data_IF_207772168890
#
_entry.id   IF_207772168890
#
_cell.length_a   1.000
_cell.length_b   1.000
_cell.length_c   1.000
_cell.angle_alpha   90.00
_cell.angle_beta   90.00
_cell.angle_gamma   90.00
#
_symmetry.space_group_name_H-M   'P 1'
#
loop_
_entity.id
_entity.type
_entity.pdbx_description
1 polymer ?
#
# COMPACT_ATOMS: atom_id res chain seq x y z
N UNK A 1 -17.98 0.46 -4.09
CA UNK A 1 -16.59 0.05 -3.43
C UNK A 1 -15.41 0.89 -3.37
N UNK A 2 -14.17 0.34 -2.64
CA UNK A 2 -13.39 0.93 -2.44
C UNK A 2 -12.05 0.21 -2.68
N UNK A 3 -10.86 1.04 -3.50
CA UNK A 3 -9.56 0.30 -3.48
C UNK A 3 -8.92 0.84 -2.29
N UNK A 4 -8.61 -0.20 -1.56
CA UNK A 4 -7.72 0.71 0.06
C UNK A 4 -6.30 0.12 -0.39
N UNK A 5 -5.22 1.23 -0.68
CA UNK A 5 -3.78 1.35 -1.05
C UNK A 5 -3.18 1.61 0.68
N UNK A 6 -2.09 0.41 0.93
CA UNK A 6 -1.36 1.18 2.14
C UNK A 6 0.04 0.59 1.63
N UNK A 7 0.53 2.00 1.61
CA UNK A 7 2.20 2.32 1.41
C UNK A 7 2.87 2.13 3.07
N UNK A 8 3.62 0.91 2.86
CA UNK A 8 4.68 0.60 4.22
C UNK A 8 5.40 1.30 4.09
N UNK A 9 5.68 2.35 5.52
CA UNK A 9 7.23 2.93 5.41
C UNK A 9 8.51 1.55 5.24
N UNK A 10 7.89 0.75 6.52
CA UNK A 10 9.29 -0.51 6.27
C UNK A 10 8.75 -1.86 6.15
N UNK A 11 9.12 -2.81 5.55
CA UNK A 11 9.51 -4.11 4.89
C UNK A 11 8.85 -5.17 6.10
N UNK A 12 9.53 -5.01 7.39
CA UNK A 12 9.46 -6.08 8.16
C UNK A 12 8.09 -5.44 9.07
N UNK A 13 7.48 -4.69 8.77
CA UNK A 13 6.14 -4.44 9.23
C UNK A 13 4.73 -4.76 8.61
N UNK A 14 5.32 -5.52 7.22
CA UNK A 14 4.30 -5.97 6.60
C UNK A 14 3.06 -7.01 7.11
N UNK A 15 3.14 -7.84 8.04
CA UNK A 15 2.55 -8.53 8.74
C UNK A 15 1.55 -8.30 9.85
N UNK A 16 2.28 -7.15 10.25
CA UNK A 16 1.05 -6.09 11.44
C UNK A 16 0.50 -5.72 10.82
N UNK A 17 1.05 -4.82 9.42
CA UNK A 17 0.16 -4.45 8.80
C UNK A 17 -1.38 -4.87 8.25
N UNK A 18 -1.23 -6.04 8.14
CA UNK A 18 -2.18 -7.44 7.59
C UNK A 18 -3.40 -7.26 8.74
N UNK A 19 -2.57 -7.42 9.84
CA UNK A 19 -3.72 -7.63 10.66
C UNK A 19 -4.22 -6.75 11.47
N UNK A 20 -3.51 -5.30 11.52
CA UNK A 20 -4.44 -3.95 11.81
C UNK A 20 -5.53 -3.35 10.44
N UNK A 21 -5.12 -4.03 9.84
CA UNK A 21 -6.05 -3.71 8.30
C UNK A 21 -7.20 -4.58 8.70
N UNK A 22 -6.96 -5.99 8.69
CA UNK A 22 -8.07 -7.00 9.75
C UNK A 22 -9.27 -6.34 10.68
N UNK A 23 -8.14 -5.85 11.39
CA UNK A 23 -9.00 -5.39 12.94
C UNK A 23 -9.79 -4.41 12.86
N UNK A 24 -9.62 -3.89 11.62
CA UNK A 24 -10.29 -1.83 11.08
C UNK A 24 -11.39 -2.22 10.08
N UNK A 25 -11.93 -4.32 9.87
CA UNK A 25 -12.71 -4.76 8.63
C UNK A 25 -12.37 -4.46 7.24
N UNK A 26 -10.85 -4.53 6.79
CA UNK A 26 -10.39 -3.94 5.82
C UNK A 26 -9.68 -5.93 4.98
N UNK A 27 -10.42 -6.20 4.21
CA UNK A 27 -10.59 -7.10 3.59
C UNK A 27 -8.97 -7.67 3.12
N UNK A 28 -8.47 -9.41 3.59
CA UNK A 28 -6.92 -9.42 3.46
C UNK A 28 -6.62 -8.63 1.89
N UNK A 29 -5.23 -8.11 2.03
CA UNK A 29 -4.96 -7.40 1.03
C UNK A 29 -4.11 -8.20 0.32
N UNK A 30 -4.15 -7.98 -1.17
CA UNK A 30 -2.61 -8.74 -2.26
C UNK A 30 -1.55 -7.75 -1.85
N UNK A 31 -0.26 -8.31 -1.54
CA UNK A 31 1.08 -7.81 -0.93
C UNK A 31 1.68 -7.33 -2.71
N UNK A 32 2.05 -6.20 -2.93
CA UNK A 32 2.72 -6.05 -4.16
C UNK A 32 3.94 -5.50 -3.60
N UNK A 33 5.60 -6.03 -4.09
CA UNK A 33 6.32 -5.61 -3.83
C UNK A 33 6.82 -4.59 -4.89
N UNK A 34 7.16 -3.07 -4.43
CA UNK A 34 7.72 -2.28 -6.20
C UNK A 34 8.79 -1.43 -5.56
N UNK A 35 9.25 -1.09 -6.54
CA UNK A 35 10.85 -0.59 -6.70
C UNK A 35 10.65 0.46 -7.58
N UNK A 36 11.64 1.87 -7.42
CA UNK A 36 11.29 2.75 -8.34
C UNK A 36 11.78 2.33 -9.90
N UNK A 37 11.70 2.97 -10.65
CA UNK A 37 11.51 2.72 -12.14
C UNK A 37 13.08 2.71 -12.29
N UNK A 38 13.78 4.15 -11.78
CA UNK A 38 15.46 4.74 -12.15
C UNK A 38 16.32 3.44 -11.46
N UNK A 39 15.44 2.83 -9.77
CA UNK A 39 16.73 1.52 -9.41
C UNK A 39 16.60 -0.28 -10.38
N UNK A 40 15.18 0.23 -10.51
CA UNK A 40 15.27 -1.19 -11.70
C UNK A 40 16.17 -1.07 -12.56
N UNK A 41 16.44 -0.25 -13.40
CA UNK A 41 17.02 0.24 -14.71
C UNK A 41 18.66 0.17 -13.66
N UNK A 42 18.85 0.71 -13.20
CA UNK A 42 20.34 1.63 -12.73
C UNK A 42 20.90 -0.23 -12.37
N UNK A 43 20.49 -1.02 -11.84
CA UNK A 43 20.60 -2.41 -11.24
C UNK A 43 20.42 -3.42 -12.68
N UNK A 44 19.94 -3.79 -13.58
CA UNK A 44 19.68 -4.29 -14.98
C UNK A 44 20.81 -3.46 -15.88
N UNK A 45 20.68 -2.63 -16.26
CA UNK A 45 21.65 -2.20 -16.86
C UNK A 45 22.77 -1.21 -16.79
N UNK A 46 23.79 -1.79 -17.50
CA UNK A 46 25.48 -1.22 -16.78
C UNK A 46 25.18 0.53 -16.95
N UNK A 47 24.88 0.88 -18.31
CA UNK A 47 24.87 2.32 -19.01
C UNK A 47 24.14 3.40 -17.87
N UNK A 48 22.71 2.72 -17.16
CA UNK A 48 22.40 3.61 -16.51
C UNK A 48 22.82 3.50 -14.59
N UNK A 49 23.88 2.97 -14.58
CA UNK A 49 24.69 3.00 -13.42
C UNK A 49 24.74 4.59 -12.95
N UNK A 50 24.67 5.59 -13.55
CA UNK A 50 24.99 6.59 -12.82
C UNK A 50 23.80 7.27 -12.54
N UNK A 51 22.40 6.93 -12.62
CA UNK A 51 21.42 7.17 -11.94
C UNK A 51 20.75 6.69 -10.60
N UNK A 52 22.12 6.16 -10.02
CA UNK A 52 21.75 5.78 -8.78
C UNK A 52 21.94 6.79 -7.53
N UNK A 53 22.78 7.60 -8.08
CA UNK A 53 23.21 8.71 -7.38
C UNK A 53 21.68 9.79 -7.31
N UNK A 54 21.03 9.78 -8.51
CA UNK A 54 19.83 10.88 -8.74
C UNK A 54 18.61 10.44 -7.95
N UNK A 55 18.84 8.57 -7.81
CA UNK A 55 17.58 8.41 -7.49
C UNK A 55 17.91 8.05 -5.69
N UNK A 56 18.02 9.24 -4.79
CA UNK A 56 17.71 9.00 -3.39
C UNK A 56 16.45 7.78 -2.79
N UNK A 57 16.24 6.88 -2.24
CA UNK A 57 15.38 6.14 -1.85
C UNK A 57 15.19 5.24 -3.24
N UNK A 58 15.82 5.15 -4.29
CA UNK A 58 15.27 4.07 -5.17
C UNK A 58 15.85 2.80 -4.93
N UNK A 59 17.16 2.44 -4.74
CA UNK A 59 17.16 1.18 -4.21
C UNK A 59 16.79 0.51 -2.88
N UNK A 60 15.74 1.17 -2.49
CA UNK A 60 14.54 -0.05 -1.35
C UNK A 60 13.40 -0.59 -2.14
N UNK A 61 13.49 -1.73 -1.85
CA UNK A 61 11.90 -2.45 -2.60
C UNK A 61 11.12 -1.65 -1.27
N UNK A 62 10.05 -0.98 -1.65
CA UNK A 62 8.46 -0.93 -0.98
C UNK A 62 7.71 -2.23 -1.03
N UNK A 63 6.81 -1.94 -0.15
CA UNK A 63 6.03 -3.18 -0.09
C UNK A 63 4.56 -1.82 0.05
N UNK A 64 3.53 -2.36 -0.68
CA UNK A 64 2.66 -2.15 -1.09
C UNK A 64 1.64 -3.00 -0.29
N UNK A 65 0.12 -2.85 0.02
CA UNK A 65 -1.22 -3.43 0.66
C UNK A 65 -2.24 -3.05 -0.71
N UNK A 66 -3.00 -4.19 -1.02
CA UNK A 66 -3.98 -3.83 -1.87
C UNK A 66 -5.53 -4.05 -2.24
N UNK A 67 -5.91 -3.34 -0.95
CA UNK A 67 -7.64 -4.48 -0.46
C UNK A 67 -8.63 -3.52 -1.46
N UNK A 68 -9.38 -4.62 -1.94
CA UNK A 68 -11.02 -4.29 -2.17
C UNK A 68 -11.83 -4.28 -0.96
N UNK A 69 -12.27 -3.00 -0.83
CA UNK A 69 -13.41 -2.85 0.25
C UNK A 69 -14.86 -3.16 0.10
N UNK A 70 -16.19 -3.72 0.31
CA UNK A 70 -17.07 -3.50 -0.39
C UNK A 70 -17.71 -1.68 -0.18
N UNK A 71 -18.75 -1.38 -0.66
CA UNK A 71 -19.17 -0.13 -0.81
C UNK A 71 -19.95 0.27 0.63
N UNK A 72 -19.09 1.28 1.31
CA UNK A 72 -19.17 1.84 2.41
C UNK A 72 -20.19 3.72 1.97
N UNK A 73 -20.78 3.97 2.71
CA UNK A 73 -20.81 5.42 2.63
C UNK A 73 -19.95 6.04 2.71
N UNK A 74 -19.72 7.15 1.40
CA UNK A 74 -18.22 7.91 1.75
C UNK A 74 -18.10 8.37 3.20
N UNK A 75 -18.84 8.91 4.18
CA UNK A 75 -18.31 9.78 5.12
C UNK A 75 -18.23 8.69 6.25
N UNK A 76 -18.76 6.94 6.32
CA UNK A 76 -18.36 6.02 6.97
C UNK A 76 -16.64 5.51 6.48
N UNK A 77 -16.75 5.79 5.23
CA UNK A 77 -15.38 5.48 4.28
C UNK A 77 -14.21 6.30 5.19
N UNK A 78 -14.53 7.87 5.05
CA UNK A 78 -13.25 8.62 5.74
C UNK A 78 -13.38 8.30 7.21
N UNK A 79 -14.19 8.47 7.83
CA UNK A 79 -13.87 7.92 9.00
C UNK A 79 -13.01 6.81 9.39
N UNK A 80 -13.28 5.58 8.26
CA UNK A 80 -12.71 4.24 9.05
C UNK A 80 -11.05 4.74 8.40
N UNK A 81 -10.91 5.39 7.55
CA UNK A 81 -9.41 5.61 6.98
C UNK A 81 -8.89 6.48 7.98
N UNK A 82 -9.23 7.75 8.26
CA UNK A 82 -9.20 8.58 9.21
C UNK A 82 -8.66 7.66 10.82
N UNK A 83 -9.40 6.78 11.32
CA UNK A 83 -8.86 5.99 12.47
C UNK A 83 -7.82 5.05 12.26
N UNK A 84 -7.83 3.95 10.80
CA UNK A 84 -7.09 3.39 10.58
C UNK A 84 -5.48 3.78 10.37
N UNK A 85 -5.49 4.92 9.80
CA UNK A 85 -4.02 6.15 9.67
C UNK A 85 -3.74 6.62 11.60
N UNK A 86 -4.50 7.13 12.18
CA UNK A 86 -3.89 6.97 13.38
C UNK A 86 -3.44 6.29 14.46
N UNK A 87 -4.08 4.88 14.21
CA UNK A 87 -3.61 3.57 14.87
C UNK A 87 -2.07 3.29 13.90
N UNK A 88 -1.51 3.80 12.92
CA UNK A 88 -0.74 3.65 11.48
C UNK A 88 0.62 4.46 12.22
N UNK A 89 0.25 5.71 12.72
CA UNK A 89 0.85 6.47 12.74
C UNK A 89 1.00 6.69 14.10
N UNK A 90 0.69 5.89 15.57
CA UNK A 90 1.25 5.71 16.74
C UNK A 90 1.96 4.73 17.18
N UNK A 91 1.96 3.47 15.77
CA UNK A 91 3.34 2.71 15.97
C UNK A 91 4.67 3.33 15.52
N UNK A 92 5.51 3.01 16.57
CA UNK A 92 7.05 3.27 17.06
C UNK A 92 8.11 2.40 16.07
N UNK A 93 8.22 2.16 15.23
CA UNK A 93 8.23 3.21 13.81
C UNK A 93 6.77 3.74 13.41
N UNK A 94 6.26 4.64 12.48
CA UNK A 94 5.04 4.56 11.98
C UNK A 94 5.20 3.65 10.60
N UNK A 95 3.53 3.38 10.52
CA UNK A 95 3.35 2.24 9.74
C UNK A 95 3.82 2.47 8.33
N UNK A 96 2.78 3.64 7.97
CA UNK A 96 2.66 4.12 6.71
C UNK A 96 2.16 4.89 6.33
N UNK A 97 1.17 4.61 5.65
CA UNK A 97 0.03 5.84 4.79
C UNK A 97 -0.76 4.96 3.83
N UNK A 98 -1.75 5.72 4.31
CA UNK A 98 -3.59 4.35 3.79
C UNK A 98 -4.36 5.35 2.82
N UNK A 99 -4.53 4.92 1.62
CA UNK A 99 -5.26 5.79 0.66
C UNK A 99 -6.45 4.54 0.23
N UNK A 100 -7.78 5.43 0.25
CA UNK A 100 -8.72 4.94 -0.58
C UNK A 100 -9.51 5.39 -1.30
N UNK A 101 -9.47 4.91 -2.32
CA UNK A 101 -9.96 5.22 -3.99
C UNK A 101 -11.64 4.45 -3.93
N UNK A 102 -12.58 5.25 -4.61
CA UNK A 102 -13.52 4.92 -5.14
C UNK A 102 -13.86 4.01 -6.49
N UNK A 103 -13.94 3.01 -6.26
CA UNK A 103 -13.96 2.09 -7.18
C UNK A 103 -15.06 2.15 -8.39
N UNK A 104 -15.27 2.59 -9.43
CA UNK A 104 -16.38 2.45 -10.32
C UNK A 104 -16.95 1.51 -11.26
N UNK A 105 -15.86 0.61 -11.34
CA UNK A 105 -16.81 -0.69 -12.10
C UNK A 105 -15.01 -1.35 -11.12
N UNK A 106 -15.84 -2.92 -10.99
CA UNK A 106 -14.76 -3.94 -10.56
C UNK A 106 -15.98 -5.15 -11.03
N UNK A 107 -15.59 -5.61 -12.27
CA UNK A 107 -16.16 -6.94 -12.99
C UNK A 107 -15.43 -8.02 -12.74
N UNK A 108 -16.29 -8.62 -11.34
CA UNK A 108 -16.01 -9.91 -10.76
C UNK A 108 -16.58 -10.73 -11.34
N UNK A 109 -15.51 -11.19 -12.72
CA UNK A 109 -16.07 -12.91 -12.85
C UNK A 109 -16.65 -13.55 -11.65
N UNK A 110 -17.89 -13.81 -11.16
CA UNK A 110 -17.96 -14.51 -9.92
C UNK A 110 -17.72 -16.37 -10.89
N UNK A 111 -17.04 -17.36 -10.62
CA UNK A 111 -17.13 -18.43 -10.73
C UNK A 111 -18.59 -18.76 -10.00
N UNK A 112 -19.26 -19.19 -10.37
CA UNK A 112 -20.50 -19.85 -9.93
C UNK A 112 -19.97 -21.14 -9.47
#
# INVERSE_FOLDING_TARGET
MYLVITFLEQLEGTERAIRRLREFGIPEPLVVRARSAAAALSAEVPVFAGLRSLALGADDDRVILVSLLPGLPPEEMERLVQRVQLEMDADEPPMGRLVAMPVISAPTHRRS
#
